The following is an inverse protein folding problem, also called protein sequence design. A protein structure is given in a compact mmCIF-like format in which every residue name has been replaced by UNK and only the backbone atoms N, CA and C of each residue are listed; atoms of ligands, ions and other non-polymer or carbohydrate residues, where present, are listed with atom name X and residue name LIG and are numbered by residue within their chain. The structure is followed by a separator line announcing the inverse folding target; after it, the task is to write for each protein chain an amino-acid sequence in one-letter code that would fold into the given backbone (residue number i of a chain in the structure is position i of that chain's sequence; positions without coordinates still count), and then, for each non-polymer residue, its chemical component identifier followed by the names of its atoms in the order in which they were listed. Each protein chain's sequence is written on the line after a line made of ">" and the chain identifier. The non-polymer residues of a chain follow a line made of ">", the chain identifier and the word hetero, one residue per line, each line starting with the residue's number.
data_IF_654367743562
#
_entry.id   IF_654367743562
#
_cell.length_a   1.000
_cell.length_b   1.000
_cell.length_c   1.000
_cell.angle_alpha   90.00
_cell.angle_beta   90.00
_cell.angle_gamma   90.00
#
_symmetry.space_group_name_H-M   'P 1'
#
loop_
_entity.id
_entity.type
_entity.pdbx_description
1 polymer ?
#
# COMPACT_ATOMS: atom_id res chain seq x y z
N UNK A 1 -4.60 -24.85 -12.97
CA UNK A 1 -3.61 -23.58 -11.94
C UNK A 1 -4.57 -22.61 -11.14
N UNK A 2 -4.67 -23.00 -9.76
CA UNK A 2 -5.35 -21.84 -9.04
C UNK A 2 -5.57 -20.99 -9.17
N UNK A 3 -6.20 -19.89 -9.27
CA UNK A 3 -6.08 -18.12 -8.65
C UNK A 3 -4.90 -17.53 -7.68
N UNK A 4 -4.30 -18.73 -6.68
CA UNK A 4 -4.05 -18.49 -5.81
C UNK A 4 -2.72 -18.56 -6.23
N UNK A 5 -2.18 -19.63 -7.26
CA UNK A 5 -1.16 -19.94 -7.61
C UNK A 5 -0.47 -18.85 -8.49
N UNK A 6 -1.61 -18.08 -9.02
CA UNK A 6 -0.97 -16.97 -10.52
C UNK A 6 -0.62 -15.98 -9.44
N UNK A 7 -1.23 -15.39 -8.25
CA UNK A 7 -1.01 -14.38 -7.55
C UNK A 7 0.58 -14.59 -6.86
N UNK A 8 0.13 -15.88 -6.41
CA UNK A 8 1.86 -16.18 -5.60
C UNK A 8 3.30 -16.18 -6.84
N UNK A 9 2.77 -16.56 -8.17
CA UNK A 9 3.53 -16.37 -9.20
C UNK A 9 3.85 -14.90 -9.47
N UNK A 10 3.15 -14.08 -9.40
CA UNK A 10 3.25 -12.58 -10.20
C UNK A 10 3.76 -12.24 -9.03
N UNK A 11 3.55 -12.13 -7.85
CA UNK A 11 4.25 -11.50 -6.77
C UNK A 11 6.03 -12.20 -6.41
N UNK A 12 6.03 -12.82 -6.62
CA UNK A 12 7.23 -13.89 -6.70
C UNK A 12 7.77 -13.23 -7.89
N UNK A 13 7.55 -12.78 -8.96
CA UNK A 13 7.67 -12.05 -10.40
C UNK A 13 8.34 -10.80 -10.09
N UNK A 14 7.58 -10.20 -9.72
CA UNK A 14 7.58 -8.53 -8.94
C UNK A 14 8.48 -8.21 -8.00
N UNK A 15 8.84 -9.61 -6.95
CA UNK A 15 9.68 -9.02 -6.13
C UNK A 15 11.50 -9.35 -6.75
N UNK A 16 11.27 -10.26 -8.01
CA UNK A 16 12.66 -10.52 -8.83
C UNK A 16 12.86 -9.11 -9.37
N UNK A 17 12.54 -8.33 -10.36
CA UNK A 17 12.24 -7.44 -11.11
C UNK A 17 12.78 -5.94 -10.50
N UNK A 18 14.25 -6.14 -9.80
CA UNK A 18 14.83 -4.93 -9.69
C UNK A 18 15.25 -4.04 -10.28
N UNK A 19 14.58 -3.62 -12.36
CA UNK A 19 14.29 -2.62 -12.11
C UNK A 19 13.29 -1.74 -12.20
N UNK A 20 12.27 -2.79 -11.42
CA UNK A 20 10.58 -2.32 -11.57
C UNK A 20 10.43 -1.81 -10.28
N UNK A 21 11.41 -2.28 -9.17
CA UNK A 21 11.60 -1.99 -7.44
C UNK A 21 12.10 -0.62 -7.63
N UNK A 22 13.40 -0.56 -8.13
CA UNK A 22 13.94 0.76 -8.53
C UNK A 22 13.04 2.25 -8.61
N UNK A 23 12.80 2.06 -9.85
CA UNK A 23 11.36 2.96 -10.38
C UNK A 23 10.52 2.86 -9.71
N UNK A 24 10.05 1.97 -8.47
CA UNK A 24 8.96 2.36 -7.78
C UNK A 24 9.33 3.23 -6.77
N UNK A 25 10.40 3.02 -5.95
CA UNK A 25 11.34 4.17 -5.06
C UNK A 25 11.15 5.42 -5.52
N UNK A 26 11.40 5.29 -6.60
CA UNK A 26 11.93 7.16 -7.76
C UNK A 26 10.60 7.58 -8.06
N UNK A 27 9.32 6.50 -7.86
CA UNK A 27 8.08 6.98 -8.10
C UNK A 27 7.69 7.61 -6.61
N UNK A 28 7.82 6.60 -5.69
CA UNK A 28 7.63 7.14 -4.34
C UNK A 28 8.00 8.90 -3.74
N UNK A 29 9.49 8.67 -4.33
CA UNK A 29 9.88 9.90 -3.85
C UNK A 29 9.72 10.96 -4.58
N UNK A 30 9.38 10.74 -6.06
CA UNK A 30 8.91 11.86 -6.79
C UNK A 30 7.64 12.76 -6.65
N UNK A 31 6.56 11.03 -6.36
CA UNK A 31 5.38 11.99 -6.30
C UNK A 31 4.83 12.07 -4.67
N UNK A 32 5.84 12.35 -3.58
CA UNK A 32 5.82 12.64 -2.75
C UNK A 32 5.81 14.32 -2.69
N UNK A 33 7.02 14.83 -3.38
CA UNK A 33 7.15 16.05 -3.58
C UNK A 33 6.26 16.99 -4.14
N UNK A 34 5.37 16.24 -4.97
CA UNK A 34 3.92 17.03 -5.64
C UNK A 34 2.91 16.63 -4.05
N UNK A 35 3.06 16.03 -3.30
CA UNK A 35 2.05 15.94 -2.11
C UNK A 35 0.86 14.70 -2.81
N UNK A 36 1.78 13.94 -3.41
CA UNK A 36 0.52 12.96 -3.90
C UNK A 36 -0.32 12.30 -3.01
N UNK A 37 0.20 12.21 -1.89
CA UNK A 37 -0.53 10.55 -0.92
C UNK A 37 -1.61 12.05 0.02
N UNK A 38 -1.81 13.17 -0.21
CA UNK A 38 -2.06 14.16 0.65
C UNK A 38 -3.60 14.57 -0.22
N UNK A 39 -3.68 14.10 -1.57
CA UNK A 39 -4.94 14.50 -2.34
C UNK A 39 -5.93 13.16 -2.18
N UNK A 40 -5.68 12.00 -0.93
CA UNK A 40 -6.60 11.04 -0.81
C UNK A 40 -7.65 11.23 0.19
N UNK A 41 -8.97 10.77 -0.06
CA UNK A 41 -9.70 11.08 1.18
C UNK A 41 -10.56 9.25 1.48
N UNK A 42 -10.57 9.25 2.79
CA UNK A 42 -11.31 8.03 3.20
C UNK A 42 -12.23 8.08 3.94
N UNK A 43 -13.71 8.06 3.59
CA UNK A 43 -14.72 7.99 4.16
C UNK A 43 -14.97 9.63 4.63
N UNK A 44 -14.50 10.52 3.30
CA UNK A 44 -14.72 11.64 3.32
C UNK A 44 -13.78 12.45 4.45
N UNK A 45 -12.65 11.80 4.69
CA UNK A 45 -12.09 12.36 5.63
C UNK A 45 -10.36 12.40 5.11
N UNK A 46 -9.67 13.62 5.35
CA UNK A 46 -7.94 13.71 4.39
C UNK A 46 -7.19 12.47 4.93
N UNK A 47 -6.66 11.94 4.32
CA UNK A 47 -5.74 10.62 4.87
C UNK A 47 -4.42 11.58 3.82
N UNK A 48 -2.77 10.74 5.00
CA UNK A 48 -1.68 10.95 4.10
C UNK A 48 -1.22 9.76 3.63
N UNK A 49 -2.15 8.51 3.94
CA UNK A 49 -0.97 7.14 3.58
C UNK A 49 -1.63 6.83 1.82
N UNK A 50 -0.61 6.34 1.10
CA UNK A 50 -1.09 5.82 -0.05
C UNK A 50 -1.77 5.10 -0.14
N UNK A 51 -3.30 5.36 -1.57
CA UNK A 51 -4.50 4.27 -1.83
C UNK A 51 -4.19 2.82 -1.26
N UNK A 52 -2.94 2.21 -1.81
CA UNK A 52 -2.16 0.74 -1.80
C UNK A 52 -2.39 0.56 -0.42
N UNK A 53 -1.55 1.20 0.42
CA UNK A 53 -1.68 1.04 1.96
C UNK A 53 -2.79 0.93 2.68
N UNK A 54 -3.76 1.74 1.95
CA UNK A 54 -5.19 1.99 2.83
C UNK A 54 -5.77 0.77 2.73
N UNK A 55 -5.80 0.00 0.95
CA UNK A 55 -6.34 -1.62 0.90
C UNK A 55 -5.31 -2.45 1.88
N UNK A 56 -4.44 -2.63 1.79
CA UNK A 56 -3.50 -3.86 2.39
C UNK A 56 -4.02 -3.60 3.97
N UNK A 57 -4.19 -2.24 4.74
CA UNK A 57 -4.37 -2.38 6.25
C UNK A 57 -5.81 -2.96 6.25
N UNK A 58 -7.06 -2.40 4.72
CA UNK A 58 -8.49 -2.73 5.43
C UNK A 58 -8.53 -4.30 5.26
N UNK A 59 -7.80 -4.82 4.38
CA UNK A 59 -7.30 -6.65 4.37
C UNK A 59 -6.85 -7.01 5.38
N UNK A 60 -6.21 -6.05 5.94
CA UNK A 60 -5.23 -6.89 7.22
C UNK A 60 -6.05 -7.03 8.80
N UNK A 61 -6.59 -5.66 8.49
CA UNK A 61 -7.70 -5.95 9.86
C UNK A 61 -9.10 -6.65 9.40
N UNK A 62 -9.36 -6.56 8.20
CA UNK A 62 -10.84 -7.49 8.23
C UNK A 62 -10.59 -9.07 8.33
N UNK A 63 -9.23 -9.37 8.01
CA UNK A 63 -8.88 -10.90 8.14
C UNK A 63 -8.48 -11.62 9.08
N UNK A 64 -7.66 -9.89 10.48
CA UNK A 64 -7.15 -10.66 11.54
C UNK A 64 -8.40 -10.18 12.53
N UNK A 65 -9.20 -9.55 12.47
CA UNK A 65 -10.41 -8.89 13.37
C UNK A 65 -9.39 -8.81 14.64
N UNK A 66 -8.92 -7.23 14.70
CA UNK A 66 -7.68 -7.10 15.98
C UNK A 66 -8.63 -6.71 16.78
N UNK A 67 -8.71 -6.77 18.46
CA UNK A 67 -9.23 -5.86 18.92
C UNK A 67 -8.76 -4.51 19.40
N UNK A 68 -7.58 -3.97 19.15
CA UNK A 68 -6.93 -2.82 19.32
C UNK A 68 -5.79 -2.60 18.18
N UNK A 69 -5.96 -1.52 17.28
CA UNK A 69 -5.20 -0.82 15.91
C UNK A 69 -4.41 0.04 17.26
N UNK A 70 -2.96 0.07 17.23
CA UNK A 70 -2.18 1.29 17.90
C UNK A 70 -1.58 2.18 16.43
N UNK A 71 -1.93 3.17 16.04
CA UNK A 71 -0.94 3.69 15.49
C UNK A 71 -0.20 5.05 16.64
N UNK A 72 0.95 5.07 15.85
CA UNK A 72 1.85 6.34 16.55
C UNK A 72 2.39 7.04 15.65
N UNK A 73 1.85 8.49 15.98
CA UNK A 73 2.15 9.69 14.92
C UNK A 73 0.96 10.53 14.87
N UNK A 74 1.02 11.76 14.83
CA UNK A 74 -0.66 12.11 14.06
C UNK A 74 -0.06 13.18 13.07
N UNK A 75 -0.56 12.86 12.35
CA UNK A 75 -0.56 14.10 11.15
C UNK A 75 -0.52 15.54 11.41
#
# INVERSE_FOLDING_TARGET
>A
MSHDDVVRRNIAALGQDTALQARSIDWVRDSAAHGYSYNFSWMGRPVIQYPQDMVAMQEIIWSLQPDLVIETGIA
#
